data_IF_508920950650
#
_entry.id   IF_508920950650
#
_cell.length_a   1.000
_cell.length_b   1.000
_cell.length_c   1.000
_cell.angle_alpha   90.00
_cell.angle_beta   90.00
_cell.angle_gamma   90.00
#
_symmetry.space_group_name_H-M   'P 1'
#
loop_
_entity.id
_entity.type
_entity.pdbx_description
1 polymer ?
#
# COMPACT_ATOMS: atom_id res chain seq x y z
N UNK A 1 -9.03 24.61 -46.19
CA UNK A 1 -9.39 23.16 -45.19
C UNK A 1 -9.22 23.87 -43.90
N UNK A 2 -9.64 25.00 -43.18
CA UNK A 2 -9.46 25.18 -41.57
C UNK A 2 -9.54 24.13 -40.46
N UNK A 3 -8.37 23.64 -39.84
CA UNK A 3 -8.53 23.02 -39.18
C UNK A 3 -8.59 23.39 -37.76
N UNK A 4 -10.39 23.20 -36.95
CA UNK A 4 -10.63 23.79 -35.97
C UNK A 4 -10.26 22.89 -34.29
N UNK A 5 -9.09 23.79 -33.87
CA UNK A 5 -8.85 23.39 -32.78
C UNK A 5 -9.77 23.89 -31.28
N UNK A 6 -9.95 23.03 -31.30
CA UNK A 6 -11.28 22.84 -29.89
C UNK A 6 -10.48 23.28 -28.89
N UNK A 7 -10.72 24.20 -28.15
CA UNK A 7 -10.11 24.85 -26.44
C UNK A 7 -10.93 24.13 -25.78
N UNK A 8 -9.87 23.15 -24.93
CA UNK A 8 -9.77 22.57 -23.60
C UNK A 8 -9.81 23.33 -22.28
N UNK A 9 -10.12 24.44 -22.02
CA UNK A 9 -9.96 25.75 -21.32
C UNK A 9 -11.18 25.94 -20.62
N UNK A 10 -12.33 25.20 -20.46
CA UNK A 10 -13.90 26.40 -19.80
C UNK A 10 -13.90 25.52 -18.95
N UNK A 11 -13.35 24.46 -18.11
CA UNK A 11 -13.96 24.20 -17.11
C UNK A 11 -13.33 23.85 -15.77
N UNK A 12 -12.12 25.06 -15.97
CA UNK A 12 -11.31 25.50 -14.59
C UNK A 12 -12.28 26.77 -13.83
N UNK A 13 -13.01 27.37 -14.68
CA UNK A 13 -13.87 28.39 -13.87
C UNK A 13 -14.74 28.30 -12.71
N UNK A 14 -15.60 27.03 -12.91
CA UNK A 14 -16.76 26.96 -11.73
C UNK A 14 -16.49 25.99 -10.82
N UNK A 15 -15.14 25.42 -10.55
CA UNK A 15 -15.05 24.96 -9.69
C UNK A 15 -14.03 26.09 -8.49
N UNK A 16 -13.32 26.96 -9.47
CA UNK A 16 -12.92 27.88 -8.71
C UNK A 16 -13.99 29.35 -7.95
N UNK A 17 -14.72 29.47 -9.05
CA UNK A 17 -15.69 30.22 -8.47
C UNK A 17 -16.92 29.60 -7.42
N UNK A 18 -17.09 28.09 -7.43
CA UNK A 18 -17.33 27.30 -5.95
C UNK A 18 -16.75 27.32 -4.67
N UNK A 19 -15.70 27.62 -5.11
CA UNK A 19 -14.96 27.27 -4.00
C UNK A 19 -14.73 29.03 -3.43
N UNK A 20 -14.63 29.87 -4.01
CA UNK A 20 -14.48 31.47 -3.89
C UNK A 20 -15.87 31.85 -2.99
N UNK A 21 -17.18 31.40 -3.19
CA UNK A 21 -18.41 31.43 -3.06
C UNK A 21 -18.68 30.07 -0.96
N UNK A 22 -18.03 29.85 -1.49
CA UNK A 22 -18.08 28.62 -0.29
C UNK A 22 -16.89 28.45 0.91
N UNK A 23 -15.80 28.87 1.05
CA UNK A 23 -15.14 29.13 1.43
C UNK A 23 -14.76 30.44 2.06
N UNK A 24 -14.92 30.62 3.59
CA UNK A 24 -14.69 31.72 4.36
C UNK A 24 -12.86 32.22 4.38
N UNK A 25 -12.90 33.36 3.25
CA UNK A 25 -11.39 33.70 3.35
C UNK A 25 -11.31 34.53 4.93
N UNK A 26 -10.43 34.03 5.58
CA UNK A 26 -9.48 34.56 6.49
C UNK A 26 -8.70 35.54 6.25
N UNK A 27 -8.25 36.51 6.57
CA UNK A 27 -7.09 37.45 6.35
C UNK A 27 -5.45 36.60 6.86
N UNK A 28 -4.76 36.72 5.65
CA UNK A 28 -3.64 36.50 6.17
C UNK A 28 -2.92 37.47 7.40
N UNK A 29 -2.39 36.73 8.56
CA UNK A 29 -1.72 37.41 9.69
C UNK A 29 -0.37 38.40 9.08
N UNK A 30 -0.53 39.86 9.36
CA UNK A 30 0.20 40.93 8.85
C UNK A 30 1.86 39.60 8.46
N UNK A 31 2.23 39.54 9.47
CA UNK A 31 3.63 38.83 9.82
C UNK A 31 3.75 37.94 8.40
N UNK A 32 2.67 37.02 7.86
CA UNK A 32 3.04 35.57 7.17
C UNK A 32 3.09 36.69 5.51
N UNK A 33 2.49 37.91 5.45
CA UNK A 33 2.44 38.52 4.35
C UNK A 33 3.84 39.45 4.57
N UNK A 34 4.08 39.83 5.51
CA UNK A 34 5.52 40.42 5.87
C UNK A 34 6.56 39.33 4.99
N UNK A 35 6.88 38.34 5.52
CA UNK A 35 7.61 36.63 5.54
C UNK A 35 7.52 36.69 3.77
N UNK A 36 6.42 36.54 3.20
CA UNK A 36 6.55 36.05 1.80
C UNK A 36 6.99 37.34 0.62
N UNK A 37 6.56 38.56 1.25
CA UNK A 37 6.89 39.74 0.53
C UNK A 37 8.49 39.47 0.26
N UNK A 38 9.14 39.15 1.95
CA UNK A 38 10.72 39.20 1.79
C UNK A 38 11.31 38.47 1.22
N UNK A 39 10.83 37.51 1.25
CA UNK A 39 10.78 35.93 0.76
C UNK A 39 11.05 36.07 -1.30
N UNK A 40 9.84 37.04 -1.75
CA UNK A 40 9.83 37.22 -2.98
C UNK A 40 10.44 38.34 -3.60
N UNK A 41 10.74 39.22 -2.62
CA UNK A 41 12.08 40.67 -3.54
C UNK A 41 13.07 39.90 -4.12
N UNK A 42 13.17 39.95 -5.04
CA UNK A 42 14.70 39.71 -5.53
C UNK A 42 15.63 40.11 -5.32
N UNK A 43 16.32 39.80 -4.55
CA UNK A 43 17.99 40.10 -3.93
C UNK A 43 18.36 40.25 -5.34
N UNK A 44 18.75 42.01 -5.76
CA UNK A 44 19.83 42.56 -6.59
C UNK A 44 20.38 42.35 -5.92
N UNK A 45 20.97 41.79 -5.02
CA UNK A 45 22.59 41.98 -4.95
C UNK A 45 23.81 42.09 -6.15
N UNK A 46 24.09 43.12 -7.00
CA UNK A 46 24.33 43.49 -7.96
C UNK A 46 26.12 43.43 -7.32
N UNK A 47 26.38 42.39 -7.15
CA UNK A 47 27.87 42.20 -6.96
C UNK A 47 29.20 42.13 -7.94
N UNK A 48 30.00 42.98 -8.17
CA UNK A 48 30.81 43.22 -8.79
C UNK A 48 31.88 41.38 -9.12
N UNK A 49 31.38 40.16 -9.52
CA UNK A 49 32.07 39.09 -8.91
C UNK A 49 32.56 39.09 -10.20
N UNK A 50 33.57 40.00 -10.81
CA UNK A 50 34.54 40.02 -11.78
C UNK A 50 36.30 39.58 -11.42
N UNK A 51 36.66 38.21 -11.43
CA UNK A 51 37.83 38.41 -11.99
C UNK A 51 39.00 37.18 -11.20
N UNK A 52 38.11 36.78 -9.33
CA UNK A 52 39.18 36.02 -8.62
C UNK A 52 39.12 35.09 -8.36
N UNK A 53 37.60 34.39 -8.80
CA UNK A 53 37.44 33.15 -8.11
C UNK A 53 37.38 31.86 -9.01
N UNK A 54 37.55 32.09 -10.69
CA UNK A 54 37.71 30.87 -11.33
C UNK A 54 38.19 29.83 -10.83
N UNK A 55 39.58 29.74 -10.43
CA UNK A 55 40.32 28.53 -9.99
C UNK A 55 39.78 27.48 -8.90
N UNK A 56 39.07 28.56 -7.44
CA UNK A 56 39.01 27.38 -6.48
C UNK A 56 37.69 26.78 -6.69
N UNK A 57 37.23 27.54 -7.25
CA UNK A 57 35.64 26.79 -7.71
C UNK A 57 35.16 25.70 -8.52
N UNK A 58 36.65 25.69 -9.15
CA UNK A 58 36.40 24.49 -10.10
C UNK A 58 36.96 23.36 -9.79
N UNK A 59 38.09 23.94 -8.70
CA UNK A 59 38.33 22.65 -7.91
C UNK A 59 37.77 22.19 -6.77
N UNK A 60 37.16 22.83 -6.33
CA UNK A 60 35.84 22.85 -5.31
C UNK A 60 35.19 21.42 -6.27
N UNK A 61 34.13 21.90 -7.13
CA UNK A 61 33.30 21.00 -7.66
C UNK A 61 34.20 19.78 -8.50
N UNK A 62 35.23 19.69 -8.80
CA UNK A 62 36.21 18.16 -9.37
C UNK A 62 36.06 17.22 -8.24
N UNK A 63 36.53 18.08 -6.86
CA UNK A 63 36.55 17.28 -5.48
C UNK A 63 35.58 16.78 -4.75
N UNK A 64 34.51 17.45 -5.21
CA UNK A 64 33.51 16.92 -4.49
C UNK A 64 32.87 15.62 -5.43
N UNK A 65 32.78 16.31 -6.80
CA UNK A 65 32.43 14.49 -7.52
C UNK A 65 33.55 13.36 -7.56
N UNK A 66 34.67 13.79 -7.62
CA UNK A 66 35.54 12.84 -6.97
C UNK A 66 35.08 12.12 -5.74
N UNK A 67 34.85 13.12 -4.69
CA UNK A 67 34.26 12.44 -3.61
C UNK A 67 32.94 11.81 -3.41
N UNK A 68 32.00 11.86 -4.62
CA UNK A 68 30.59 11.23 -4.58
C UNK A 68 31.27 10.16 -5.34
N UNK A 69 31.82 9.97 -6.72
CA UNK A 69 32.44 9.07 -6.95
C UNK A 69 32.87 7.96 -6.25
N UNK A 70 33.65 8.36 -5.10
CA UNK A 70 34.39 7.18 -4.02
C UNK A 70 33.39 7.11 -3.21
N UNK A 71 31.82 7.73 -2.56
CA UNK A 71 31.47 7.73 -2.14
C UNK A 71 30.31 6.38 -2.50
N UNK A 72 29.71 6.75 -3.59
CA UNK A 72 28.66 6.62 -4.08
C UNK A 72 28.61 5.08 -4.30
N UNK A 73 30.11 3.97 -4.39
CA UNK A 73 30.10 2.51 -4.14
C UNK A 73 29.98 2.00 -2.73
N UNK A 74 30.36 2.99 -1.63
CA UNK A 74 30.17 2.51 -0.18
C UNK A 74 28.73 2.78 0.10
N UNK A 75 28.03 3.80 -0.30
CA UNK A 75 26.60 3.74 -0.04
C UNK A 75 25.98 2.63 -0.37
N UNK A 76 25.57 1.99 1.18
CA UNK A 76 24.87 0.73 1.29
C UNK A 76 23.74 0.93 0.37
N UNK A 77 23.56 -0.24 -0.44
CA UNK A 77 22.73 -0.25 -1.68
C UNK A 77 21.21 -0.59 -1.24
N UNK A 78 20.35 0.38 -1.51
CA UNK A 78 19.00 0.18 -0.62
C UNK A 78 18.54 -1.24 -0.58
N UNK A 79 18.32 -2.01 0.25
CA UNK A 79 18.27 -3.35 0.65
C UNK A 79 17.57 -3.65 -0.77
N UNK A 80 17.30 -4.68 -1.37
CA UNK A 80 16.76 -4.76 -2.67
C UNK A 80 14.99 -5.26 -2.10
N UNK A 81 14.05 -4.78 -2.05
CA UNK A 81 12.98 -4.57 -1.56
C UNK A 81 12.24 -5.65 -1.76
N UNK A 82 12.54 -6.72 -0.84
CA UNK A 82 11.49 -7.79 -1.13
C UNK A 82 10.39 -8.30 -1.54
N UNK A 83 10.14 -8.45 -2.87
CA UNK A 83 8.75 -8.32 -3.16
C UNK A 83 7.46 -8.84 -2.41
N UNK A 84 8.01 -9.42 -1.55
CA UNK A 84 7.14 -10.33 -0.84
C UNK A 84 6.70 -9.47 0.49
N UNK A 85 7.41 -8.14 0.93
CA UNK A 85 7.80 -7.42 1.77
C UNK A 85 7.08 -6.40 1.33
N UNK A 86 7.11 -6.10 -0.02
CA UNK A 86 5.70 -5.54 -0.82
C UNK A 86 4.79 -5.63 -1.10
N UNK A 87 4.16 -6.35 -1.29
CA UNK A 87 2.77 -7.01 -1.07
C UNK A 87 2.08 -6.84 0.42
N UNK A 88 3.04 -7.48 1.54
CA UNK A 88 2.73 -7.52 3.21
C UNK A 88 2.51 -6.14 3.34
N UNK A 89 3.08 -5.00 3.15
CA UNK A 89 2.90 -3.56 3.33
C UNK A 89 1.68 -3.10 2.88
N UNK A 90 1.72 -3.52 1.73
CA UNK A 90 -0.05 -3.40 0.68
C UNK A 90 -0.97 -3.67 1.59
N UNK A 91 -0.85 -4.94 1.74
CA UNK A 91 -1.80 -5.87 2.70
C UNK A 91 -1.68 -4.81 3.89
N UNK A 92 -0.76 -4.90 4.58
CA UNK A 92 -1.31 -4.19 6.36
C UNK A 92 -1.53 -2.48 5.86
N UNK A 93 -1.65 -1.97 5.04
CA UNK A 93 -2.20 -0.76 4.52
C UNK A 93 -3.36 -0.67 4.21
N UNK A 94 -4.05 -1.73 3.59
CA UNK A 94 -5.25 -1.79 3.00
C UNK A 94 -6.16 -2.38 4.48
N UNK A 95 -5.65 -3.36 5.26
CA UNK A 95 -5.80 -3.89 6.22
C UNK A 95 -6.55 -2.87 7.58
N UNK A 96 -5.34 -2.39 7.57
CA UNK A 96 -5.83 -1.00 8.91
C UNK A 96 -6.43 0.46 7.95
N UNK A 97 -7.08 0.66 6.81
CA UNK A 97 -7.97 1.10 6.22
C UNK A 97 -9.39 0.46 6.24
N UNK A 98 -9.13 -0.93 6.33
CA UNK A 98 -10.73 -1.47 6.19
C UNK A 98 -11.27 -1.46 7.58
N UNK A 99 -10.42 -1.29 9.03
CA UNK A 99 -10.57 -1.38 9.97
C UNK A 99 -10.96 0.39 10.80
N UNK A 100 -10.57 1.15 9.81
CA UNK A 100 -10.82 2.54 10.20
C UNK A 100 -12.07 3.05 9.49
N UNK A 101 -12.08 2.65 8.47
CA UNK A 101 -13.19 2.99 7.36
C UNK A 101 -13.91 2.18 6.65
N UNK A 102 -13.74 0.72 7.16
CA UNK A 102 -14.24 -0.35 6.11
C UNK A 102 -15.31 -0.13 6.61
N UNK A 103 -16.89 -0.21 5.16
CA UNK A 103 -18.26 -0.07 6.09
C UNK A 103 -18.48 -1.69 6.07
N UNK A 104 -18.83 -2.16 7.02
CA UNK A 104 -19.06 -3.96 7.14
C UNK A 104 -20.70 -4.09 6.71
N UNK A 105 -21.06 -4.74 5.42
CA UNK A 105 -22.21 -4.95 4.74
C UNK A 105 -22.36 -6.66 4.76
N UNK A 106 -22.45 -7.33 5.31
CA UNK A 106 -22.53 -8.54 5.12
C UNK A 106 -24.01 -9.46 4.62
N UNK A 107 -24.80 -8.77 4.44
CA UNK A 107 -25.94 -8.93 3.27
C UNK A 107 -25.74 -8.89 1.78
N UNK A 108 -24.27 -8.13 1.63
CA UNK A 108 -24.27 -8.09 0.58
C UNK A 108 -23.23 -9.21 -0.47
N UNK A 109 -22.43 -9.77 0.83
CA UNK A 109 -21.14 -10.29 0.30
C UNK A 109 -21.84 -11.24 -0.38
N UNK A 110 -22.80 -12.52 -0.49
CA UNK A 110 -23.03 -13.22 -1.25
C UNK A 110 -23.18 -12.97 -2.77
N UNK A 111 -23.53 -11.64 -3.00
CA UNK A 111 -23.91 -11.24 -4.33
C UNK A 111 -23.02 -10.90 -4.58
N UNK A 112 -22.09 -10.18 -4.10
CA UNK A 112 -20.53 -9.55 -4.34
C UNK A 112 -19.30 -10.51 -4.85
N UNK A 113 -19.24 -11.49 -3.89
CA UNK A 113 -18.40 -12.31 -4.37
C UNK A 113 -17.31 -12.71 -5.49
N UNK A 114 -18.86 -13.58 -5.90
CA UNK A 114 -18.47 -14.12 -7.41
C UNK A 114 -18.10 -13.20 -8.99
N UNK A 115 -18.73 -11.72 -8.46
CA UNK A 115 -18.27 -10.77 -9.07
C UNK A 115 -16.84 -10.47 -8.59
N UNK A 116 -16.48 -10.07 -7.43
CA UNK A 116 -15.00 -9.98 -7.28
C UNK A 116 -14.16 -10.93 -7.83
N UNK A 117 -14.77 -12.25 -7.52
CA UNK A 117 -13.76 -13.42 -8.54
C UNK A 117 -13.03 -13.37 -9.48
N UNK A 118 -14.56 -12.92 -10.40
CA UNK A 118 -14.02 -12.89 -11.88
C UNK A 118 -13.38 -11.42 -12.12
N UNK A 119 -13.59 -10.20 -11.17
CA UNK A 119 -12.34 -9.15 -11.65
C UNK A 119 -10.83 -9.38 -10.84
N UNK A 120 -10.66 -10.58 -10.05
CA UNK A 120 -9.69 -10.35 -9.55
C UNK A 120 -8.56 -11.54 -10.16
N UNK A 121 -9.56 -11.79 -11.60
CA UNK A 121 -8.09 -12.57 -12.29
C UNK A 121 -7.59 -13.81 -11.59
N UNK A 122 -7.95 -13.82 -10.11
CA UNK A 122 -7.82 -15.14 -9.76
C UNK A 122 -8.04 -16.35 -9.79
N UNK A 123 -8.03 -17.93 -10.56
CA UNK A 123 -8.83 -18.74 -10.20
C UNK A 123 -9.21 -19.28 -8.89
N UNK A 124 -9.88 -19.52 -8.78
CA UNK A 124 -10.87 -19.65 -7.22
C UNK A 124 -11.72 -20.46 -7.55
N UNK A 125 -11.54 -21.92 -6.98
CA UNK A 125 -13.26 -22.85 -6.86
C UNK A 125 -14.00 -22.10 -6.01
N UNK A 126 -13.07 -22.50 -4.87
CA UNK A 126 -14.24 -21.78 -3.46
C UNK A 126 -13.34 -21.34 -2.71
N UNK A 127 -13.77 -20.18 -2.11
CA UNK A 127 -13.33 -19.27 -0.71
C UNK A 127 -14.44 -20.05 0.21
N UNK A 128 -13.91 -19.49 1.72
CA UNK A 128 -14.14 -19.49 2.55
C UNK A 128 -14.97 -18.18 3.14
N UNK A 129 -16.50 -18.63 3.34
CA UNK A 129 -17.41 -17.81 3.45
C UNK A 129 -18.01 -17.20 4.92
N UNK A 130 -17.17 -18.13 5.78
CA UNK A 130 -17.20 -18.00 7.58
C UNK A 130 -17.76 -19.08 7.75
N UNK A 131 -17.80 -19.17 9.35
CA UNK A 131 -18.61 -20.27 10.33
C UNK A 131 -19.31 -19.44 11.49
N UNK A 132 -19.20 -20.14 12.68
CA UNK A 132 -19.78 -19.60 14.00
C UNK A 132 -18.71 -18.43 14.06
N UNK A 133 -17.68 -18.73 14.44
CA UNK A 133 -16.88 -18.27 15.22
C UNK A 133 -16.35 -17.35 13.97
N UNK A 134 -15.95 -17.20 12.47
CA UNK A 134 -15.90 -15.69 12.04
C UNK A 134 -16.64 -15.92 10.49
N UNK A 135 -16.55 -14.92 10.03
CA UNK A 135 -17.94 -14.81 9.19
C UNK A 135 -17.23 -13.62 8.00
N UNK A 136 -17.69 -14.11 6.94
CA UNK A 136 -17.27 -12.99 5.21
C UNK A 136 -18.09 -11.84 5.91
N UNK A 137 -17.46 -10.57 5.92
CA UNK A 137 -17.85 -9.43 6.07
C UNK A 137 -17.39 -8.04 4.48
N UNK A 138 -16.70 -8.51 3.58
CA UNK A 138 -16.70 -7.89 2.48
C UNK A 138 -15.84 -9.06 1.73
N UNK A 139 -16.16 -8.78 0.04
CA UNK A 139 -15.24 -9.39 -0.46
C UNK A 139 -14.98 -8.17 -2.23
N UNK A 140 -13.95 -8.29 -2.47
CA UNK A 140 -13.57 -7.43 -3.48
C UNK A 140 -12.03 -7.44 -4.36
N UNK A 141 -12.26 -7.11 -5.55
CA UNK A 141 -10.74 -7.14 -6.11
C UNK A 141 -10.37 -6.13 -6.01
N UNK A 142 -8.93 -6.32 -5.91
CA UNK A 142 -7.59 -5.72 -5.11
C UNK A 142 -6.70 -5.46 -6.40
N UNK A 143 -5.64 -4.94 -6.40
CA UNK A 143 -4.44 -4.12 -7.07
C UNK A 143 -2.96 -3.95 -6.31
N UNK A 144 -2.74 -5.05 -5.66
CA UNK A 144 -1.56 -4.41 -4.72
C UNK A 144 0.00 -5.18 -5.41
N UNK A 145 0.98 -3.63 -5.81
CA UNK A 145 2.26 -4.46 -6.34
C UNK A 145 2.28 -4.81 -7.68
N UNK A 146 1.43 -4.23 -8.75
CA UNK A 146 1.17 -4.48 -9.78
C UNK A 146 0.67 -6.06 -10.30
N UNK A 147 -0.08 -6.53 -9.18
CA UNK A 147 -1.02 -7.88 -9.83
C UNK A 147 -2.17 -7.65 -8.84
N UNK A 148 -3.28 -8.23 -10.16
CA UNK A 148 -4.55 -8.41 -9.37
C UNK A 148 -4.46 -9.57 -8.50
N UNK A 149 -5.75 -9.39 -7.61
CA UNK A 149 -6.18 -10.32 -6.58
C UNK A 149 -6.99 -9.40 -5.69
N UNK A 150 -7.93 -11.05 -5.03
CA UNK A 150 -8.90 -10.71 -4.18
C UNK A 150 -8.39 -10.31 -2.81
N UNK A 151 -9.38 -9.64 -2.22
CA UNK A 151 -9.45 -9.58 -0.62
C UNK A 151 -10.62 -9.67 -0.12
N UNK A 152 -10.90 -10.37 1.00
CA UNK A 152 -11.71 -10.75 1.70
C UNK A 152 -11.95 -10.29 3.06
N UNK A 153 -12.52 -9.76 3.80
CA UNK A 153 -12.48 -9.50 5.23
C UNK A 153 -13.38 -9.94 5.93
N UNK A 154 -12.97 -10.83 6.98
CA UNK A 154 -13.44 -11.63 7.80
C UNK A 154 -13.67 -10.81 9.41
N UNK A 155 -14.88 -11.31 10.17
CA UNK A 155 -14.93 -10.47 11.07
C UNK A 155 -15.41 -11.59 12.31
N UNK A 156 -14.66 -11.91 13.47
CA UNK A 156 -14.90 -12.67 14.23
C UNK A 156 -16.29 -12.19 15.13
N UNK A 157 -16.63 -13.41 16.06
CA UNK A 157 -17.53 -12.39 17.09
C UNK A 157 -17.40 -11.52 18.30
N UNK A 158 -16.28 -11.16 18.51
CA UNK A 158 -15.30 -10.34 19.16
C UNK A 158 -15.13 -8.86 18.79
N UNK A 159 -15.58 -8.79 17.31
CA UNK A 159 -15.84 -7.60 16.24
C UNK A 159 -13.89 -7.61 15.88
N UNK A 160 -13.04 -8.59 15.75
CA UNK A 160 -11.79 -7.98 15.55
C UNK A 160 -11.85 -8.31 13.60
N UNK A 161 -11.31 -7.73 13.12
CA UNK A 161 -10.85 -8.20 11.76
C UNK A 161 -10.00 -8.66 11.10
N UNK A 162 -10.06 -9.90 10.68
CA UNK A 162 -9.16 -10.24 9.70
C UNK A 162 -9.28 -9.77 8.27
N UNK A 163 -8.62 -9.77 7.74
CA UNK A 163 -8.04 -9.52 6.08
C UNK A 163 -7.24 -10.61 5.55
N UNK A 164 -7.93 -11.33 4.45
CA UNK A 164 -7.19 -12.31 3.69
C UNK A 164 -7.21 -11.94 2.11
N UNK A 165 -5.79 -11.89 1.71
CA UNK A 165 -5.35 -11.15 0.54
C UNK A 165 -4.35 -12.02 -0.48
N UNK A 166 -5.43 -12.54 -1.12
CA UNK A 166 -4.78 -13.59 -2.57
C UNK A 166 -4.18 -12.81 -3.86
N UNK A 167 -3.48 -13.04 -4.24
CA UNK A 167 -2.87 -12.70 -5.58
C UNK A 167 -1.53 -13.51 -5.96
N UNK A 168 -1.38 -13.46 -7.22
CA UNK A 168 -0.64 -14.19 -8.01
C UNK A 168 0.98 -13.70 -7.71
N UNK A 169 1.63 -14.96 -7.11
CA UNK A 169 2.96 -15.28 -6.43
C UNK A 169 3.89 -14.95 -7.40
N UNK A 170 3.81 -15.54 -8.50
CA UNK A 170 5.15 -15.30 -9.55
C UNK A 170 6.55 -15.76 -9.31
N UNK A 171 7.18 -15.02 -9.13
CA UNK A 171 8.61 -15.34 -8.87
C UNK A 171 9.09 -15.16 -6.78
N UNK A 172 8.27 -14.51 -6.37
CA UNK A 172 7.69 -14.31 -5.07
C UNK A 172 8.07 -15.07 -4.31
N UNK A 173 9.57 -15.63 -3.33
CA UNK A 173 10.26 -16.39 -2.79
C UNK A 173 9.74 -15.97 -1.46
N UNK A 174 9.56 -16.99 -0.12
CA UNK A 174 9.05 -16.48 1.02
C UNK A 174 10.36 -17.00 2.19
N UNK A 175 11.16 -16.63 2.45
CA UNK A 175 11.58 -16.34 3.70
C UNK A 175 11.34 -18.03 4.35
N UNK A 176 12.62 -18.30 4.80
CA UNK A 176 12.94 -19.72 5.84
C UNK A 176 12.77 -19.45 7.25
N UNK A 177 13.32 -17.77 7.44
CA UNK A 177 13.12 -17.50 8.71
C UNK A 177 11.42 -16.96 9.45
N UNK A 178 10.89 -17.46 10.31
CA UNK A 178 9.40 -17.11 11.15
C UNK A 178 8.48 -18.03 10.03
N UNK A 179 9.10 -19.49 9.79
CA UNK A 179 7.98 -20.67 9.50
C UNK A 179 7.94 -20.96 10.90
N UNK A 180 6.58 -21.47 10.66
CA UNK A 180 6.18 -21.88 11.97
C UNK A 180 4.91 -22.85 11.60
N UNK A 181 4.99 -24.16 12.61
CA UNK A 181 4.10 -25.34 12.39
C UNK A 181 2.73 -24.70 12.69
N UNK A 182 1.87 -25.11 11.59
CA UNK A 182 0.31 -25.05 12.28
C UNK A 182 -0.54 -25.80 11.50
N UNK A 183 -0.82 -26.87 12.03
CA UNK A 183 -1.52 -27.78 11.68
C UNK A 183 -0.40 -28.77 11.16
N UNK A 184 -0.56 -28.90 9.59
CA UNK A 184 -0.13 -29.67 8.56
C UNK A 184 1.12 -28.74 7.83
N UNK A 185 0.55 -27.62 8.20
CA UNK A 185 1.62 -26.56 7.17
C UNK A 185 2.55 -25.97 7.74
N UNK A 186 3.41 -25.03 7.29
CA UNK A 186 4.52 -24.52 7.48
C UNK A 186 4.83 -23.00 7.01
N UNK A 187 3.61 -21.70 7.29
CA UNK A 187 3.18 -20.67 7.00
C UNK A 187 4.97 -19.68 7.69
N UNK A 188 4.40 -18.38 6.79
CA UNK A 188 6.11 -17.69 7.48
C UNK A 188 4.63 -16.24 8.42
N UNK A 189 5.01 -16.77 9.83
CA UNK A 189 4.09 -15.94 10.59
C UNK A 189 5.18 -14.55 11.51
N UNK A 190 4.66 -13.35 11.49
CA UNK A 190 5.19 -12.63 11.63
C UNK A 190 4.31 -11.35 12.44
N UNK A 191 5.20 -10.40 13.35
CA UNK A 191 4.31 -9.14 14.03
C UNK A 191 4.66 -8.19 13.06
N UNK A 192 4.10 -7.08 12.53
CA UNK A 192 4.52 -5.85 12.11
C UNK A 192 3.52 -5.31 12.47
N UNK A 193 4.09 -3.70 12.54
CA UNK A 193 3.05 -2.49 13.04
C UNK A 193 1.86 -2.64 13.49
N UNK A 194 2.24 -3.88 14.64
CA UNK A 194 0.58 -4.02 15.83
C UNK A 194 0.21 -4.72 14.97
N UNK A 195 -0.13 -5.76 13.75
CA UNK A 195 -1.01 -6.66 13.08
C UNK A 195 0.08 -7.94 13.30
N UNK A 196 -0.76 -9.05 13.41
CA UNK A 196 -0.49 -10.32 13.12
C UNK A 196 -1.00 -10.55 11.99
N UNK A 197 0.53 -10.79 10.92
CA UNK A 197 0.67 -11.65 9.80
C UNK A 197 0.70 -13.11 9.73
N UNK A 198 -0.29 -14.09 8.80
CA UNK A 198 0.52 -15.24 8.52
C UNK A 198 0.60 -15.23 7.07
N UNK A 199 2.03 -15.57 6.39
CA UNK A 199 2.17 -15.67 4.85
C UNK A 199 1.93 -17.29 4.15
N UNK A 200 1.76 -17.26 3.15
CA UNK A 200 2.22 -18.69 2.60
C UNK A 200 2.08 -18.40 1.29
N UNK A 201 2.56 -19.85 0.49
CA UNK A 201 1.82 -20.27 -0.66
C UNK A 201 1.32 -20.81 -1.02
N UNK A 202 0.39 -20.85 -2.13
CA UNK A 202 -0.70 -22.25 -2.49
C UNK A 202 -0.29 -21.84 -3.91
N UNK A 203 0.06 -23.52 -4.52
CA UNK A 203 0.39 -22.96 -6.04
C UNK A 203 1.23 -22.28 -6.83
N UNK A 204 0.94 -21.15 -7.47
CA UNK A 204 1.13 -20.18 -7.72
C UNK A 204 0.46 -19.06 -7.61
N UNK A 205 0.03 -18.90 -6.15
CA UNK A 205 -0.11 -17.65 -5.72
C UNK A 205 0.33 -17.64 -4.10
N UNK A 206 0.38 -16.35 -3.67
CA UNK A 206 0.81 -15.71 -3.10
C UNK A 206 -0.53 -14.78 -2.01
N UNK A 207 -0.52 -15.92 -0.16
CA UNK A 207 -1.40 -15.83 0.52
C UNK A 207 -1.19 -14.89 1.34
N UNK A 208 -1.91 -13.68 1.94
CA UNK A 208 -1.22 -13.14 3.42
C UNK A 208 -3.06 -13.13 4.11
N UNK A 209 -2.91 -13.49 5.28
CA UNK A 209 -3.83 -13.66 6.50
C UNK A 209 -2.92 -12.16 7.49
N UNK A 210 -4.09 -11.01 7.49
CA UNK A 210 -3.54 -10.25 8.66
C UNK A 210 -4.89 -9.92 9.29
N UNK A 211 -4.53 -9.43 11.01
CA UNK A 211 -5.49 -9.31 11.52
C UNK A 211 -4.91 -8.51 13.16
N UNK A 212 -5.68 -8.01 13.41
CA UNK A 212 -5.58 -7.06 15.13
C UNK A 212 -5.42 -7.77 16.01
N UNK A 213 -5.34 -8.83 15.81
CA UNK A 213 -4.99 -9.96 16.78
C UNK A 213 -3.73 -10.52 17.47
N UNK A 214 -3.37 -9.62 17.92
CA UNK A 214 -1.91 -9.64 18.56
C UNK A 214 -1.10 -10.71 19.78
N UNK A 215 -2.04 -10.57 20.58
CA UNK A 215 -1.85 -11.43 21.90
C UNK A 215 -1.43 -12.57 21.68
N UNK A 216 -0.83 -13.09 22.74
CA UNK A 216 -0.22 -14.71 22.76
C UNK A 216 -1.36 -15.51 22.55
N UNK A 217 -2.66 -15.20 23.64
CA UNK A 217 -4.06 -16.21 23.36
C UNK A 217 -4.80 -15.60 21.96
N UNK A 218 -4.85 -14.71 21.64
CA UNK A 218 -5.25 -13.89 20.09
C UNK A 218 -4.43 -14.25 18.95
N UNK A 219 -3.20 -14.90 18.97
CA UNK A 219 -2.64 -15.68 18.03
C UNK A 219 -2.67 -16.97 18.21
N UNK A 220 -3.31 -17.38 19.07
CA UNK A 220 -3.84 -19.00 19.34
C UNK A 220 -5.04 -19.08 18.84
N UNK A 221 -6.06 -18.05 18.01
CA UNK A 221 -7.34 -17.65 17.68
C UNK A 221 -6.90 -17.30 16.59
N UNK A 222 -6.12 -16.97 15.96
CA UNK A 222 -5.93 -16.48 15.04
C UNK A 222 -5.16 -17.84 14.02
N UNK A 223 -4.62 -18.22 14.43
CA UNK A 223 -3.92 -19.66 14.15
C UNK A 223 -4.95 -20.65 13.28
N UNK A 224 -5.97 -20.38 14.16
CA UNK A 224 -7.10 -21.62 14.18
C UNK A 224 -7.68 -20.98 12.86
N UNK A 225 -7.97 -19.17 12.75
CA UNK A 225 -8.98 -18.73 11.50
C UNK A 225 -8.07 -19.05 10.17
N UNK A 226 -6.73 -18.86 10.48
CA UNK A 226 -5.60 -19.72 9.40
C UNK A 226 -5.83 -20.78 8.67
N UNK A 227 -6.49 -22.33 9.71
CA UNK A 227 -6.78 -23.37 9.42
C UNK A 227 -7.87 -23.59 8.56
N UNK A 228 -8.70 -22.56 9.36
CA UNK A 228 -9.93 -22.59 8.70
C UNK A 228 -9.87 -22.02 6.97
N UNK A 229 -9.30 -20.99 6.84
CA UNK A 229 -9.63 -19.79 5.83
C UNK A 229 -8.50 -20.87 4.42
N UNK A 230 -7.22 -21.45 5.51
CA UNK A 230 -6.86 -22.49 4.54
C UNK A 230 -7.28 -23.66 3.83
N UNK A 231 -7.82 -24.24 4.84
CA UNK A 231 -8.61 -25.30 4.53
C UNK A 231 -9.56 -25.47 3.47
N UNK A 232 -10.38 -24.49 3.38
CA UNK A 232 -11.32 -24.18 2.95
C UNK A 232 -11.12 -23.51 1.33
N UNK A 233 -10.44 -22.60 1.21
CA UNK A 233 -9.85 -21.68 0.30
C UNK A 233 -9.08 -22.97 -0.79
N UNK A 234 -9.85 -23.08 -2.46
CA UNK A 234 -9.10 -24.27 -3.09
C UNK A 234 -9.02 -23.24 -4.54
N UNK A 235 -7.57 -23.42 -4.83
CA UNK A 235 -7.13 -22.51 -6.27
C UNK A 235 -7.48 -23.19 -6.98
N UNK A 236 -7.98 -23.31 -8.38
CA UNK A 236 -8.63 -23.89 -9.35
C UNK A 236 -7.12 -24.42 -10.30
N UNK A 237 -7.29 -26.08 -9.56
CA UNK A 237 -6.05 -26.58 -10.72
C UNK A 237 -6.48 -26.78 -11.89
N UNK A 238 -5.67 -26.01 -12.81
CA UNK A 238 -6.14 -26.33 -14.52
C UNK A 238 -5.08 -27.27 -14.43
N UNK A 239 -5.22 -28.07 -15.10
CA UNK A 239 -4.87 -29.86 -15.44
C UNK A 239 -4.41 -29.56 -16.83
#
# INVERSE_FOLDING_TARGET
MATEQTNGQEDDGGMGRLLRERLTRHPAPPMLRATVREALEPRTARQPWGMLWGAPVATAIATALVMLLWIAPSLPSAPATDPAQLVVRAVLADHARNIFWGESRTDVVPAALPRAMAESGVALNWVFTGDEDIQLINAKATYMEGRRGIELAYQDSAGHTVTYVIVPGGSVTLPERGRVQIDRWRPVVRKENGFSLIIWRQQSLLCVLASDLVSDEDLGRFKQYFVKVRSSTDPYVTY
#
